data_IF_824326343746
#
_entry.id   IF_824326343746
#
_cell.length_a   1.000
_cell.length_b   1.000
_cell.length_c   1.000
_cell.angle_alpha   90.00
_cell.angle_beta   90.00
_cell.angle_gamma   90.00
#
_symmetry.space_group_name_H-M   'P 1'
#
loop_
_entity.id
_entity.type
_entity.pdbx_description
1 polymer ?
#
# COMPACT_ATOMS: atom_id res chain seq x y z
N UNK A 1 -21.04 4.54 -17.17
CA UNK A 1 -19.83 5.61 -17.01
C UNK A 1 -18.88 5.39 -17.61
N UNK A 2 -18.02 5.60 -18.85
CA UNK A 2 -16.58 5.68 -19.14
C UNK A 2 -15.81 5.79 -18.55
N UNK A 3 -14.54 4.94 -18.12
CA UNK A 3 -12.92 5.31 -17.53
C UNK A 3 -12.93 6.73 -18.04
N UNK A 4 -11.86 7.29 -16.66
CA UNK A 4 -11.80 8.71 -17.18
C UNK A 4 -10.71 8.75 -17.87
N UNK A 5 -10.00 9.58 -18.87
CA UNK A 5 -8.81 9.16 -19.46
C UNK A 5 -7.50 9.71 -18.86
N UNK A 6 -7.21 10.56 -17.98
CA UNK A 6 -6.61 10.89 -17.23
C UNK A 6 -6.83 10.50 -15.43
N UNK A 7 -5.62 10.17 -14.78
CA UNK A 7 -5.86 10.55 -13.45
C UNK A 7 -4.87 10.90 -12.78
N UNK A 8 -5.35 11.66 -11.72
CA UNK A 8 -4.25 12.49 -10.38
C UNK A 8 -4.33 12.56 -9.44
N UNK A 9 -3.89 13.52 -8.97
CA UNK A 9 -3.57 13.04 -7.14
C UNK A 9 -3.63 14.68 -6.48
N UNK A 10 -4.65 14.53 -5.57
CA UNK A 10 -4.89 16.17 -4.87
C UNK A 10 -3.89 16.53 -3.69
N UNK A 11 -2.58 16.79 -4.04
CA UNK A 11 -1.46 17.29 -3.21
C UNK A 11 -1.73 18.60 -1.97
N UNK A 12 -1.35 18.87 -1.56
CA UNK A 12 -1.70 20.16 -0.28
C UNK A 12 -1.56 21.35 -0.98
N UNK A 13 -0.57 21.41 -1.54
CA UNK A 13 -0.92 22.75 -2.80
C UNK A 13 -1.81 23.29 -3.62
N UNK A 14 -2.72 22.14 -4.15
CA UNK A 14 -3.72 22.14 -4.91
C UNK A 14 -4.54 23.06 -4.41
N UNK A 15 -5.57 23.46 -5.11
CA UNK A 15 -6.77 24.56 -4.40
C UNK A 15 -8.31 23.78 -5.01
N UNK A 16 -8.72 23.39 -3.60
CA UNK A 16 -10.35 22.97 -4.42
C UNK A 16 -11.45 23.90 -3.99
N UNK A 17 -12.19 24.60 -4.97
CA UNK A 17 -13.35 25.25 -4.64
C UNK A 17 -14.77 25.22 -4.90
N UNK A 18 -15.60 25.79 -5.06
CA UNK A 18 -17.15 25.07 -5.22
C UNK A 18 -16.78 24.68 -6.87
N UNK A 19 -17.22 23.73 -7.09
CA UNK A 19 -17.26 23.11 -8.62
C UNK A 19 -15.94 23.21 -9.41
N UNK A 20 -14.67 23.39 -8.73
CA UNK A 20 -13.41 23.59 -9.70
C UNK A 20 -12.79 22.94 -8.50
N UNK A 21 -11.32 22.14 -9.07
CA UNK A 21 -10.12 21.78 -8.31
C UNK A 21 -9.02 22.51 -9.06
N UNK A 22 -7.72 22.64 -8.83
CA UNK A 22 -6.64 23.71 -9.78
C UNK A 22 -5.79 22.73 -8.96
N UNK A 23 -4.83 21.77 -9.94
CA UNK A 23 -3.95 21.04 -9.31
C UNK A 23 -2.73 21.89 -9.11
N UNK A 24 -1.49 21.39 -8.35
CA UNK A 24 -0.33 22.40 -7.67
C UNK A 24 0.26 22.00 -9.44
N UNK A 25 1.52 22.51 -9.21
CA UNK A 25 2.45 22.46 -10.59
C UNK A 25 2.73 21.06 -11.01
N UNK A 26 3.63 20.39 -9.78
CA UNK A 26 4.13 19.42 -10.42
C UNK A 26 3.23 18.05 -11.55
N UNK A 27 1.54 18.10 -10.88
CA UNK A 27 0.83 17.29 -11.47
C UNK A 27 0.12 17.97 -12.91
N UNK A 28 -0.09 19.47 -12.36
CA UNK A 28 -0.40 20.37 -14.18
C UNK A 28 0.73 19.70 -15.10
N UNK A 29 2.12 19.92 -14.66
CA UNK A 29 2.68 19.84 -15.88
C UNK A 29 2.91 18.08 -16.11
N UNK A 30 3.23 17.47 -15.19
CA UNK A 30 3.12 15.98 -15.46
C UNK A 30 1.67 15.75 -16.51
N UNK A 31 0.26 16.48 -16.57
CA UNK A 31 -0.78 16.13 -17.23
C UNK A 31 -0.36 16.86 -18.41
N UNK A 32 -0.23 18.15 -18.61
CA UNK A 32 -0.17 18.89 -19.80
C UNK A 32 1.08 18.49 -20.32
N UNK A 33 2.87 18.28 -20.10
CA UNK A 33 3.64 18.24 -20.84
C UNK A 33 4.01 16.76 -20.94
N UNK A 34 3.77 15.83 -20.00
CA UNK A 34 4.06 14.32 -20.34
C UNK A 34 3.02 13.95 -20.77
N UNK A 35 1.51 13.67 -20.84
CA UNK A 35 0.60 12.85 -21.21
C UNK A 35 -0.22 14.07 -22.14
N UNK A 36 0.02 15.26 -22.13
CA UNK A 36 -0.19 15.68 -23.23
C UNK A 36 -2.08 16.34 -23.37
N UNK A 37 -2.34 16.49 -22.13
CA UNK A 37 -3.78 16.32 -21.82
C UNK A 37 -4.39 17.57 -22.60
N UNK A 38 -5.25 17.75 -23.20
CA UNK A 38 -5.99 18.74 -23.38
C UNK A 38 -7.44 19.42 -22.59
N UNK A 39 -7.52 20.73 -22.78
CA UNK A 39 -8.66 21.17 -22.59
C UNK A 39 -10.75 20.12 -23.27
N UNK A 40 -11.17 20.12 -21.92
CA UNK A 40 -12.44 18.89 -22.18
C UNK A 40 -12.18 17.48 -22.14
N UNK A 41 -11.32 16.87 -21.70
CA UNK A 41 -10.79 15.39 -21.76
C UNK A 41 -11.47 15.63 -20.30
N UNK A 42 -11.66 13.83 -20.04
CA UNK A 42 -12.09 13.71 -18.76
C UNK A 42 -10.95 13.19 -17.46
N UNK A 43 -11.06 13.60 -16.43
CA UNK A 43 -10.01 13.82 -15.41
C UNK A 43 -10.74 12.86 -14.18
N UNK A 44 -10.51 12.28 -13.58
CA UNK A 44 -10.05 11.55 -12.30
C UNK A 44 -9.06 12.21 -11.44
N UNK A 45 -9.44 12.94 -9.80
CA UNK A 45 -8.50 13.27 -9.31
C UNK A 45 -8.80 12.28 -8.00
N UNK A 46 -7.84 12.50 -7.37
CA UNK A 46 -7.73 11.24 -5.75
C UNK A 46 -7.28 12.42 -4.59
N UNK A 47 -7.99 12.52 -3.67
CA UNK A 47 -7.19 12.97 -2.77
C UNK A 47 -6.51 12.34 -1.45
N UNK A 48 -6.44 10.64 -1.93
CA UNK A 48 -5.89 9.62 -0.99
C UNK A 48 -6.79 9.22 0.25
N UNK A 49 -7.48 9.94 0.58
CA UNK A 49 -8.55 10.07 1.98
C UNK A 49 -9.95 9.30 1.34
N UNK A 50 -10.32 8.92 0.33
CA UNK A 50 -11.32 8.20 -0.10
C UNK A 50 -12.57 8.91 -0.46
N UNK A 51 -12.00 9.92 -1.15
CA UNK A 51 -12.64 11.10 -2.04
C UNK A 51 -11.99 11.24 -3.39
N UNK A 52 -13.04 11.05 -4.52
CA UNK A 52 -12.72 10.61 -5.95
C UNK A 52 -13.83 11.81 -6.53
N UNK A 53 -12.89 12.70 -7.43
CA UNK A 53 -13.23 13.78 -7.92
C UNK A 53 -13.37 13.58 -9.13
N UNK A 54 -14.56 13.37 -10.01
CA UNK A 54 -14.64 13.32 -11.77
C UNK A 54 -14.93 15.06 -12.42
N UNK A 55 -14.28 14.81 -13.79
CA UNK A 55 -14.60 16.26 -13.99
C UNK A 55 -13.84 16.29 -15.47
N UNK A 56 -13.92 17.73 -15.87
CA UNK A 56 -13.16 17.82 -17.03
C UNK A 56 -12.35 18.74 -17.15
N UNK A 57 -10.77 18.77 -18.10
CA UNK A 57 -10.25 19.58 -17.84
C UNK A 57 -10.36 20.89 -18.47
N UNK A 58 -11.12 22.18 -17.41
CA UNK A 58 -11.17 23.17 -18.57
C UNK A 58 -10.50 24.55 -18.63
N UNK A 59 -9.25 24.33 -17.98
CA UNK A 59 -7.50 25.21 -18.70
C UNK A 59 -6.53 23.81 -18.41
N UNK A 60 -5.63 23.65 -19.18
CA UNK A 60 -4.83 23.18 -19.43
C UNK A 60 -3.19 23.85 -19.21
N UNK A 61 -3.20 24.03 -18.34
CA UNK A 61 -1.93 25.35 -17.84
C UNK A 61 -0.90 24.54 -17.08
N UNK A 62 0.48 24.31 -18.07
CA UNK A 62 1.58 23.38 -16.98
C UNK A 62 1.95 23.64 -15.61
N UNK A 63 1.36 25.02 -15.11
CA UNK A 63 1.78 25.12 -13.71
C UNK A 63 0.44 25.65 -12.47
N UNK A 64 -0.89 25.17 -12.82
CA UNK A 64 -2.08 25.63 -12.55
C UNK A 64 -2.83 24.89 -13.07
N UNK A 65 -3.31 23.77 -13.84
CA UNK A 65 -4.45 22.86 -14.02
C UNK A 65 -5.71 22.79 -13.60
N UNK A 66 -6.92 23.65 -14.38
CA UNK A 66 -7.65 23.76 -13.91
C UNK A 66 -8.89 22.63 -13.54
N UNK A 67 -9.10 22.01 -13.51
CA UNK A 67 -10.39 21.11 -13.49
C UNK A 67 -12.44 21.29 -13.10
N UNK A 68 -13.16 21.20 -14.12
CA UNK A 68 -14.47 21.35 -13.69
C UNK A 68 -15.20 20.29 -13.08
N UNK A 69 -15.09 20.59 -11.78
CA UNK A 69 -15.75 18.72 -11.13
C UNK A 69 -17.32 18.92 -11.82
N UNK A 70 -17.42 17.37 -12.38
CA UNK A 70 -18.86 16.83 -12.98
C UNK A 70 -19.51 16.38 -11.22
N UNK A 71 -18.87 15.82 -10.46
CA UNK A 71 -19.20 14.68 -9.68
C UNK A 71 -18.12 14.50 -8.56
N UNK A 72 -18.40 14.34 -7.17
CA UNK A 72 -17.42 14.04 -5.83
C UNK A 72 -17.92 12.62 -5.53
N UNK A 73 -17.10 11.81 -5.18
CA UNK A 73 -17.56 10.09 -4.54
C UNK A 73 -16.86 10.17 -3.67
N UNK A 74 -18.01 9.81 -2.37
CA UNK A 74 -16.33 9.07 -1.48
C UNK A 74 -17.01 7.85 -1.03
N UNK A 75 -16.04 7.02 -0.88
CA UNK A 75 -15.53 5.35 -0.93
C UNK A 75 -15.32 5.03 0.23
N UNK A 76 -16.13 3.87 1.18
CA UNK A 76 -15.82 3.44 2.33
C UNK A 76 -14.57 3.48 2.67
N UNK A 77 -13.98 3.12 3.74
CA UNK A 77 -12.59 2.28 4.24
C UNK A 77 -12.78 1.38 4.06
N UNK A 78 -11.96 0.28 3.26
CA UNK A 78 -11.69 -1.13 3.32
C UNK A 78 -11.61 -1.19 4.24
N UNK A 79 -12.09 -2.88 4.61
CA UNK A 79 -12.19 -3.55 5.34
C UNK A 79 -11.92 -5.11 5.27
N UNK A 80 -11.35 -5.74 5.44
CA UNK A 80 -10.47 -6.03 7.14
C UNK A 80 -9.35 -4.89 6.45
N UNK A 81 -9.00 -4.27 7.72
CA UNK A 81 -7.57 -3.57 7.82
C UNK A 81 -6.14 -4.18 6.59
N UNK A 82 -5.75 -3.98 6.07
CA UNK A 82 -4.74 -5.13 5.68
C UNK A 82 -3.29 -4.42 6.27
N UNK A 83 -2.17 -4.67 7.13
CA UNK A 83 -0.78 -4.35 7.56
C UNK A 83 0.02 -5.55 7.09
N UNK A 84 1.30 -4.55 6.07
CA UNK A 84 2.06 -5.32 5.48
C UNK A 84 3.36 -4.94 6.57
N UNK A 85 4.41 -5.91 7.42
CA UNK A 85 4.77 -5.99 8.19
C UNK A 85 6.19 -6.70 7.51
N UNK A 86 6.84 -5.12 6.68
CA UNK A 86 7.87 -5.75 5.49
C UNK A 86 9.31 -5.53 6.12
N UNK A 87 9.99 -6.51 6.52
CA UNK A 87 11.80 -6.48 6.13
C UNK A 87 12.61 -5.49 5.92
N UNK A 88 12.71 -4.53 5.78
CA UNK A 88 13.59 -3.62 4.59
C UNK A 88 14.62 -4.06 3.99
N UNK A 89 14.35 -4.75 2.57
CA UNK A 89 15.15 -5.44 1.52
C UNK A 89 16.25 -4.85 1.19
N UNK A 90 17.63 -5.71 0.76
CA UNK A 90 18.64 -5.07 0.47
C UNK A 90 18.21 -4.98 -0.80
N UNK A 91 19.11 -3.40 -1.50
CA UNK A 91 19.01 -2.82 -3.19
C UNK A 91 17.66 -1.99 -2.87
N UNK A 92 17.33 -2.34 -4.33
CA UNK A 92 15.87 -1.79 -4.92
C UNK A 92 14.48 -2.47 -4.86
N UNK A 93 14.34 -3.42 -4.39
CA UNK A 93 13.08 -4.26 -4.10
C UNK A 93 11.88 -3.81 -3.03
N UNK A 94 12.68 -2.88 -2.40
CA UNK A 94 11.22 -2.02 -1.52
C UNK A 94 10.18 -1.15 -2.63
N UNK A 95 10.83 -0.43 -3.46
CA UNK A 95 10.01 0.43 -4.74
C UNK A 95 9.27 -0.56 -5.16
N UNK A 96 9.67 -2.02 -5.65
CA UNK A 96 8.57 -2.82 -5.93
C UNK A 96 7.59 -3.34 -5.27
N UNK A 97 7.51 -3.64 -3.56
CA UNK A 97 7.01 -4.41 -2.56
C UNK A 97 5.76 -3.07 -2.52
N UNK A 98 6.47 -2.10 -2.27
CA UNK A 98 6.05 -0.57 -2.16
C UNK A 98 4.27 -0.79 -3.18
N UNK A 99 4.98 -0.48 -4.53
CA UNK A 99 3.89 -1.12 -5.90
C UNK A 99 3.18 -1.76 -5.32
N UNK A 100 3.33 -2.92 -5.67
CA UNK A 100 2.67 -4.58 -5.76
C UNK A 100 1.36 -4.13 -4.09
N UNK A 101 2.38 -4.05 -3.08
CA UNK A 101 1.26 -3.83 -2.04
C UNK A 101 0.46 -2.56 -1.82
N UNK A 102 0.68 -1.72 -2.38
CA UNK A 102 -0.23 -0.58 -3.08
C UNK A 102 -1.63 -1.08 -3.81
N UNK A 103 -0.96 -1.73 -5.06
CA UNK A 103 -1.45 -1.94 -6.28
C UNK A 103 -2.92 -3.41 -5.53
N UNK A 104 -2.23 -3.97 -4.64
CA UNK A 104 -3.43 -5.25 -4.01
C UNK A 104 -4.05 -4.81 -2.97
N UNK A 105 -3.97 -3.45 -2.37
CA UNK A 105 -4.79 -2.73 -1.56
C UNK A 105 -4.17 -3.03 0.66
N UNK A 106 -3.12 -3.21 0.36
CA UNK A 106 -2.78 -2.94 1.76
C UNK A 106 -2.88 -1.48 2.34
N UNK A 107 -3.59 -1.70 3.45
CA UNK A 107 -3.91 -0.23 4.61
C UNK A 107 -3.04 0.01 4.75
N UNK A 108 -1.84 -0.25 5.36
CA UNK A 108 -0.42 -0.01 6.31
C UNK A 108 0.67 -0.59 5.54
N UNK A 109 1.54 -0.02 5.49
CA UNK A 109 3.03 -0.30 4.93
C UNK A 109 3.93 -0.02 6.15
N UNK A 110 4.44 -0.48 6.93
CA UNK A 110 5.00 -1.23 8.58
C UNK A 110 6.12 -1.93 7.74
N UNK A 111 7.43 -0.88 7.32
CA UNK A 111 9.27 -1.26 7.44
C UNK A 111 9.72 -1.45 8.56
N UNK A 112 10.02 -2.61 8.80
CA UNK A 112 11.14 -2.99 9.75
C UNK A 112 12.73 -3.65 9.69
N UNK A 113 13.30 -2.90 10.63
CA UNK A 113 14.61 -3.58 10.38
C UNK A 113 14.95 -5.01 11.12
N UNK A 114 15.31 -5.98 10.65
CA UNK A 114 15.42 -7.21 11.07
C UNK A 114 16.41 -7.84 10.68
N UNK A 115 17.53 -9.13 11.57
CA UNK A 115 19.10 -9.29 11.63
C UNK A 115 19.76 -9.36 9.76
N UNK A 116 18.70 -9.86 9.55
CA UNK A 116 19.26 -10.21 8.04
C UNK A 116 18.97 -9.06 7.00
N UNK A 117 17.79 -8.14 7.57
CA UNK A 117 17.97 -6.81 6.52
C UNK A 117 18.52 -5.99 6.11
N UNK A 118 18.20 -4.87 5.38
CA UNK A 118 19.07 -3.72 5.12
C UNK A 118 18.89 -2.64 6.45
N UNK A 119 19.86 -1.71 7.22
CA UNK A 119 20.01 -1.08 7.99
C UNK A 119 20.29 0.62 7.61
N UNK A 120 20.17 0.40 6.10
CA UNK A 120 20.61 1.67 5.37
C UNK A 120 19.52 3.21 6.00
N UNK A 121 19.64 4.22 5.25
CA UNK A 121 19.06 4.69 5.72
C UNK A 121 17.46 5.51 4.75
N UNK A 122 16.48 4.34 5.71
CA UNK A 122 14.76 5.19 4.56
C UNK A 122 14.70 6.23 4.00
N UNK A 123 14.39 6.34 2.50
CA UNK A 123 13.92 7.44 1.45
C UNK A 123 12.87 7.43 1.66
N UNK A 124 11.79 7.80 2.86
CA UNK A 124 10.62 8.14 3.17
C UNK A 124 9.78 8.73 1.96
N UNK A 125 10.43 9.72 1.74
CA UNK A 125 9.65 10.71 0.66
C UNK A 125 9.64 10.08 -0.64
N UNK A 126 10.64 9.27 -1.01
CA UNK A 126 10.48 8.17 -2.07
C UNK A 126 9.69 7.29 -2.04
N UNK A 127 9.74 6.57 -1.34
CA UNK A 127 8.54 5.71 -0.86
C UNK A 127 6.72 6.34 -0.64
N UNK A 128 6.93 7.03 -0.10
CA UNK A 128 5.71 8.13 -0.04
C UNK A 128 5.18 8.21 -1.46
N UNK A 129 6.03 8.73 -2.31
CA UNK A 129 5.71 9.29 -3.92
C UNK A 129 5.49 8.47 -4.93
N UNK A 130 6.40 6.56 -4.28
CA UNK A 130 6.10 5.43 -4.80
C UNK A 130 4.59 4.64 -5.02
N UNK A 131 4.27 4.86 -3.70
CA UNK A 131 2.45 4.84 -3.30
C UNK A 131 1.87 5.50 -3.59
N UNK A 132 1.78 6.70 -3.82
CA UNK A 132 0.92 8.22 -4.54
C UNK A 132 0.91 7.74 -6.19
N UNK A 133 1.83 7.20 -6.94
CA UNK A 133 2.16 6.98 -8.21
C UNK A 133 1.33 5.38 -8.55
N UNK A 134 1.29 4.92 -7.50
CA UNK A 134 0.77 3.09 -7.79
C UNK A 134 -0.62 3.77 -7.13
N UNK A 135 -1.41 4.19 -6.69
CA UNK A 135 -2.58 4.89 -5.94
C UNK A 135 -3.54 5.45 -7.82
N UNK A 136 -2.63 6.24 -8.04
CA UNK A 136 -3.13 6.95 -9.57
C UNK A 136 -3.41 5.90 -10.24
N UNK A 137 -2.05 4.96 -10.42
CA UNK A 137 -2.35 4.12 -11.34
C UNK A 137 -3.20 2.75 -10.87
N UNK A 138 -3.92 2.62 -10.36
CA UNK A 138 -4.29 1.33 -9.76
C UNK A 138 -6.15 2.07 -9.38
N UNK A 139 -6.40 3.93 -9.04
CA UNK A 139 -7.49 4.09 -8.85
C UNK A 139 -7.86 3.97 -7.11
N UNK A 140 -6.74 3.78 -6.69
CA UNK A 140 -6.97 3.40 -5.38
C UNK A 140 -7.48 4.79 -4.18
N UNK A 141 -8.47 4.98 -3.87
CA UNK A 141 -9.13 6.28 -3.30
C UNK A 141 -8.29 6.66 -1.75
N UNK A 142 -8.01 5.49 -0.99
CA UNK A 142 -6.94 5.18 -0.06
C UNK A 142 -5.68 5.50 -0.16
N UNK A 143 -4.86 5.96 0.14
CA UNK A 143 -3.54 6.03 0.16
C UNK A 143 -3.11 4.87 1.20
N UNK A 144 -2.49 4.06 1.13
CA UNK A 144 -1.43 3.81 2.02
C UNK A 144 -0.84 4.04 3.24
N UNK A 145 -0.94 3.84 4.51
CA UNK A 145 -0.07 4.83 5.69
C UNK A 145 1.24 3.90 5.54
N UNK A 146 2.08 5.08 5.33
CA UNK A 146 3.22 4.27 5.33
C UNK A 146 3.77 4.93 6.61
N UNK A 147 4.39 3.75 7.54
CA UNK A 147 4.86 4.22 8.66
C UNK A 147 6.49 4.28 8.98
N UNK A 148 6.48 4.73 9.62
CA UNK A 148 8.06 4.89 10.18
C UNK A 148 8.88 3.95 10.29
N UNK A 149 10.10 3.68 9.67
CA UNK A 149 10.84 2.12 9.92
C UNK A 149 11.50 2.08 11.51
N UNK A 150 11.21 0.78 12.04
CA UNK A 150 11.63 0.60 13.18
C UNK A 150 11.97 -0.82 13.36
N UNK A 151 12.65 -1.01 14.29
CA UNK A 151 13.24 -2.10 14.58
C UNK A 151 11.74 -3.46 14.89
N UNK A 152 11.98 -4.85 14.29
CA UNK A 152 11.02 -5.75 14.52
C UNK A 152 10.49 -5.70 15.66
N UNK A 153 11.09 -5.74 16.84
CA UNK A 153 11.12 -5.52 18.03
C UNK A 153 10.24 -4.67 19.56
N UNK A 154 10.74 -3.55 18.58
CA UNK A 154 10.14 -2.19 19.24
C UNK A 154 8.82 -2.59 18.86
N UNK A 155 8.73 -2.20 17.40
CA UNK A 155 7.13 -2.89 16.99
C UNK A 155 6.21 -3.88 17.42
N UNK A 156 6.23 -4.45 17.56
CA UNK A 156 5.87 -5.96 18.10
C UNK A 156 5.77 -5.31 19.73
N UNK A 157 6.41 -4.38 20.28
CA UNK A 157 6.01 -4.35 21.78
C UNK A 157 5.01 -3.27 21.61
N UNK A 158 5.08 -2.04 21.17
CA UNK A 158 4.75 -1.05 20.49
C UNK A 158 3.23 -1.30 20.14
N UNK A 159 2.51 -3.34 19.45
CA UNK A 159 1.48 -3.17 18.85
C UNK A 159 0.91 -4.96 19.41
N UNK A 160 -0.10 -4.15 20.71
CA UNK A 160 -0.76 -5.30 21.21
C UNK A 160 -1.76 -6.46 20.12
N UNK A 161 -1.56 -7.67 20.66
CA UNK A 161 -2.75 -7.86 20.13
C UNK A 161 -4.09 -7.62 20.41
N UNK A 162 -4.77 -7.24 18.69
CA UNK A 162 -6.20 -6.79 19.00
C UNK A 162 -7.12 -7.97 19.02
N UNK A 163 -8.40 -7.87 19.77
CA UNK A 163 -9.27 -8.93 19.23
C UNK A 163 -9.67 -8.89 17.70
N UNK A 164 -10.08 -9.53 16.84
CA UNK A 164 -10.36 -10.13 15.56
C UNK A 164 -8.87 -9.87 14.65
N UNK A 165 -7.77 -9.62 15.15
CA UNK A 165 -6.73 -8.95 14.60
C UNK A 165 -6.37 -10.82 13.86
N UNK A 166 -5.67 -10.62 12.83
CA UNK A 166 -5.17 -12.60 12.29
C UNK A 166 -3.55 -11.65 12.08
N UNK A 167 -2.37 -11.89 12.88
CA UNK A 167 -1.58 -12.13 12.74
C UNK A 167 -0.25 -13.16 11.81
N UNK A 168 -0.32 -13.18 10.91
CA UNK A 168 0.49 -14.35 9.79
C UNK A 168 2.30 -13.84 9.91
N UNK A 169 2.98 -14.82 9.66
CA UNK A 169 4.28 -14.77 9.27
C UNK A 169 4.60 -15.27 7.91
N UNK A 170 4.81 -15.21 6.86
CA UNK A 170 5.54 -15.61 5.73
C UNK A 170 6.53 -16.62 6.75
N UNK A 171 7.13 -17.93 6.32
CA UNK A 171 7.64 -18.70 7.05
C UNK A 171 8.15 -19.98 6.07
N UNK A 172 9.46 -20.41 6.15
CA UNK A 172 10.10 -21.74 5.17
C UNK A 172 10.59 -22.62 6.58
N UNK A 173 9.81 -22.38 7.63
CA UNK A 173 10.37 -23.43 8.76
C UNK A 173 9.41 -24.74 8.71
N UNK A 174 9.89 -25.66 9.12
CA UNK A 174 8.89 -26.95 9.01
C UNK A 174 7.84 -26.45 10.56
N UNK A 175 6.69 -27.31 9.57
CA UNK A 175 4.90 -26.97 10.34
C UNK A 175 4.22 -26.21 10.00
N UNK A 176 4.69 -25.01 9.49
CA UNK A 176 4.63 -24.28 9.02
C UNK A 176 3.12 -24.41 7.84
N UNK A 177 1.85 -23.46 8.61
CA UNK A 177 0.31 -24.31 8.19
C UNK A 177 0.15 -23.64 6.38
N UNK A 178 -0.40 -24.24 5.60
CA UNK A 178 -0.69 -23.52 4.62
C UNK A 178 -1.91 -22.23 4.39
N UNK A 179 -1.13 -21.19 3.87
CA UNK A 179 -1.40 -20.14 4.27
C UNK A 179 -3.45 -20.15 3.82
N UNK A 180 -3.64 -20.48 2.84
CA UNK A 180 -5.03 -20.73 2.66
C UNK A 180 -5.94 -21.43 3.74
N UNK A 181 -5.41 -22.50 3.88
CA UNK A 181 -5.90 -23.16 5.31
C UNK A 181 -6.18 -21.96 6.80
N UNK A 182 -5.04 -21.43 7.10
CA UNK A 182 -5.39 -20.18 7.76
C UNK A 182 -6.15 -19.32 7.85
N UNK A 183 -6.62 -18.68 6.93
CA UNK A 183 -6.87 -17.44 6.63
C UNK A 183 -8.63 -18.51 6.24
N UNK A 184 -8.91 -19.56 5.53
CA UNK A 184 -10.40 -20.21 5.88
C UNK A 184 -10.58 -20.54 7.09
N UNK A 185 -9.79 -20.86 8.02
CA UNK A 185 -10.06 -20.93 9.80
C UNK A 185 -10.45 -19.69 10.47
N UNK A 186 -9.98 -18.88 9.82
CA UNK A 186 -10.23 -17.05 10.75
C UNK A 186 -11.56 -16.45 11.11
N UNK A 187 -12.71 -17.44 10.31
CA UNK A 187 -13.45 -16.57 10.38
C UNK A 187 -13.70 -14.96 9.90
N UNK A 188 -14.49 -14.15 10.56
CA UNK A 188 -14.62 -12.40 10.42
C UNK A 188 -13.78 -11.71 11.20
N UNK A 189 -12.80 -11.17 10.34
CA UNK A 189 -11.58 -10.03 10.36
C UNK A 189 -11.84 -9.06 10.53
N UNK A 190 -11.64 -8.11 11.47
CA UNK A 190 -11.22 -6.51 11.35
C UNK A 190 -10.07 -6.56 10.91
N UNK A 191 -9.06 -7.07 11.07
CA UNK A 191 -7.44 -6.96 10.64
C UNK A 191 -6.74 -8.06 10.37
N UNK A 192 -5.61 -8.33 9.55
CA UNK A 192 -4.91 -8.77 8.81
C UNK A 192 -3.71 -8.24 8.95
N UNK A 193 -2.64 -8.92 9.81
CA UNK A 193 -0.96 -8.41 9.70
C UNK A 193 -0.23 -9.30 9.11
N UNK A 194 0.21 -9.13 8.35
CA UNK A 194 1.39 -9.84 7.41
C UNK A 194 2.70 -9.83 7.56
N UNK A 195 3.50 -10.22 7.99
CA UNK A 195 4.56 -10.12 8.07
C UNK A 195 5.83 -10.97 7.11
N UNK A 196 6.70 -10.70 6.39
CA UNK A 196 7.37 -10.84 5.30
C UNK A 196 9.05 -10.50 5.49
N UNK A 197 9.92 -11.76 5.94
CA UNK A 197 11.15 -11.46 6.01
C UNK A 197 12.22 -11.02 4.73
N UNK A 198 13.26 -10.55 5.29
CA UNK A 198 14.12 -10.42 4.13
C UNK A 198 14.84 -11.66 3.25
N UNK A 199 15.76 -11.60 2.04
CA UNK A 199 16.32 -12.61 1.76
C UNK A 199 17.12 -13.79 2.56
N UNK A 200 17.01 -13.30 3.56
CA UNK A 200 18.14 -14.60 4.25
C UNK A 200 17.24 -15.04 5.67
N UNK A 201 15.67 -14.45 5.10
CA UNK A 201 14.44 -15.04 6.40
C UNK A 201 14.84 -14.16 7.84
N UNK A 202 13.75 -14.24 8.63
CA UNK A 202 14.02 -13.92 10.12
C UNK A 202 14.89 -15.20 10.40
N UNK A 203 15.88 -14.67 11.65
CA UNK A 203 16.40 -15.29 12.29
C UNK A 203 15.74 -16.01 13.58
N UNK A 204 16.23 -17.09 14.32
CA UNK A 204 15.57 -17.63 15.01
C UNK A 204 14.92 -17.24 16.24
N UNK A 205 15.45 -15.91 16.73
CA UNK A 205 15.38 -14.98 17.94
C UNK A 205 13.84 -14.03 16.90
N UNK A 206 13.88 -13.74 16.09
CA UNK A 206 12.97 -12.91 15.23
C UNK A 206 11.72 -13.94 15.03
N UNK A 207 11.38 -15.36 15.12
CA UNK A 207 10.59 -15.75 15.10
C UNK A 207 10.01 -16.12 16.33
N UNK A 208 11.26 -16.25 17.52
CA UNK A 208 11.00 -16.32 18.65
C UNK A 208 10.32 -15.15 19.08
N UNK A 209 10.26 -14.09 18.82
CA UNK A 209 9.36 -12.61 19.13
C UNK A 209 8.25 -12.43 18.54
N UNK A 210 8.35 -12.99 17.40
CA UNK A 210 6.85 -13.00 16.35
C UNK A 210 5.48 -14.38 16.84
N UNK A 211 6.16 -15.27 17.08
CA UNK A 211 5.31 -16.47 17.81
C UNK A 211 4.80 -16.38 19.09
N UNK A 212 5.26 -15.36 20.29
CA UNK A 212 5.09 -14.95 21.32
C UNK A 212 3.91 -13.40 21.11
N UNK A 213 4.25 -12.58 19.75
CA UNK A 213 3.59 -11.69 19.52
C UNK A 213 2.49 -12.14 18.55
N UNK A 214 2.14 -13.52 18.89
CA UNK A 214 0.48 -14.24 18.29
C UNK A 214 0.92 -14.50 16.52
N UNK A 215 1.83 -14.61 16.04
CA UNK A 215 2.11 -14.38 14.71
C UNK A 215 1.66 -16.41 14.30
N UNK A 216 1.30 -16.29 13.35
CA UNK A 216 0.93 -18.02 13.24
C UNK A 216 2.01 -18.09 11.55
N UNK A 217 3.00 -19.36 11.90
CA UNK A 217 4.14 -19.23 10.66
C UNK A 217 2.82 -20.09 9.59
N UNK A 218 3.39 -19.61 8.27
CA UNK A 218 2.34 -19.49 6.94
C UNK A 218 3.20 -20.00 5.88
N UNK A 219 3.15 -20.99 5.45
CA UNK A 219 3.69 -21.37 4.25
C UNK A 219 2.82 -21.18 2.52
N UNK A 220 3.73 -20.53 1.91
CA UNK A 220 3.11 -20.10 0.54
C UNK A 220 3.06 -20.86 -0.19
N UNK A 221 3.77 -21.75 -0.45
CA UNK A 221 3.80 -22.55 -1.77
C UNK A 221 5.07 -23.79 -1.20
N UNK A 222 5.54 -24.82 -2.62
CA UNK A 222 6.42 -25.73 -2.58
C UNK A 222 7.93 -25.26 -2.54
N UNK A 223 8.05 -23.53 -3.24
CA UNK A 223 9.34 -22.83 -3.78
C UNK A 223 9.43 -21.85 -2.59
N UNK A 224 10.59 -21.75 -2.18
CA UNK A 224 11.34 -20.43 -1.97
C UNK A 224 10.97 -19.16 -2.64
N UNK A 225 10.17 -18.23 -2.12
CA UNK A 225 9.82 -17.04 -2.98
C UNK A 225 11.09 -15.83 -2.62
N UNK A 226 11.74 -14.76 -3.42
CA UNK A 226 12.19 -13.60 -3.12
C UNK A 226 10.91 -12.96 -2.22
N UNK A 227 11.72 -11.72 -1.61
CA UNK A 227 11.13 -10.91 -0.65
C UNK A 227 9.51 -10.29 -1.32
N UNK A 228 10.05 -9.70 -2.46
CA UNK A 228 9.25 -8.55 -3.08
C UNK A 228 8.12 -9.87 -3.33
N UNK A 229 8.47 -11.55 -3.97
CA UNK A 229 7.36 -12.21 -4.56
C UNK A 229 6.51 -12.87 -3.27
N UNK A 230 7.55 -13.01 -2.31
CA UNK A 230 6.29 -13.22 -1.15
C UNK A 230 5.25 -12.15 -0.58
N UNK A 231 5.87 -11.09 -0.82
CA UNK A 231 4.56 -9.50 -0.53
C UNK A 231 3.44 -9.77 -1.16
N UNK A 232 3.88 -9.88 -2.23
CA UNK A 232 3.03 -9.83 -3.69
C UNK A 232 2.10 -11.04 -3.14
N UNK A 233 2.32 -12.51 -3.06
CA UNK A 233 1.93 -13.40 -3.29
C UNK A 233 0.56 -13.31 -2.20
N UNK A 234 1.17 -13.40 -0.88
CA UNK A 234 0.72 -13.41 0.61
C UNK A 234 -0.14 -12.45 0.53
N UNK A 235 -0.30 -11.02 0.39
CA UNK A 235 -1.22 -9.68 0.08
C UNK A 235 -2.29 -10.29 -1.09
N UNK A 236 -1.97 -10.73 -2.37
CA UNK A 236 -2.95 -11.41 -2.84
C UNK A 236 -4.15 -12.55 -2.44
N UNK A 237 -3.22 -13.60 -1.50
CA UNK A 237 -4.20 -14.46 -1.50
C UNK A 237 -4.78 -14.04 -0.38
N UNK A 238 -4.69 -12.88 1.01
CA UNK A 238 -5.44 -12.31 1.92
C UNK A 238 -6.18 -11.78 1.04
N UNK A 239 -5.95 -10.83 0.05
CA UNK A 239 -7.28 -10.04 -0.55
C UNK A 239 -8.19 -10.45 -1.31
N UNK A 240 -8.33 -12.07 -1.59
CA UNK A 240 -9.01 -13.22 -2.37
C UNK A 240 -10.06 -13.42 -1.32
N UNK A 241 -9.64 -13.95 0.09
CA UNK A 241 -9.61 -14.58 0.95
C UNK A 241 -10.67 -13.81 2.31
N UNK A 242 -10.34 -12.61 2.22
CA UNK A 242 -11.07 -11.40 3.46
C UNK A 242 -11.73 -10.71 2.86
N UNK A 243 -11.57 -10.08 1.92
CA UNK A 243 -12.55 -9.19 0.64
C UNK A 243 -13.35 -10.11 -0.21
#
# INVERSE_FOLDING_TARGET
MGMARYRSFLFAEATVGEGFLILDARESHHLVRVFRAKVGATIEVLDGRGTRYLGTIEIANGKALRVAVASVETMPVPLPRVTLLQSVPKGKAMDLILRMATEIGASVIQPVFTDQGEHGQPKMDKWQLTIIEACKQCGLTYVPELSEPCSLGDWLQATPIAAGALRIVASLEEGSRPLLETLNAAGSLDEVIVAVGPAGDFSVAEYDQLRESGFKAVRLGANVLRTETAAAYILSVVDQVVR
#
